data_IF_630902912131
#
_entry.id   IF_630902912131
#
_cell.length_a   1.000
_cell.length_b   1.000
_cell.length_c   1.000
_cell.angle_alpha   90.00
_cell.angle_beta   90.00
_cell.angle_gamma   90.00
#
_symmetry.space_group_name_H-M   'P 1'
#
loop_
_entity.id
_entity.type
_entity.pdbx_description
1 polymer ?
#
# COMPACT_ATOMS: atom_id res chain seq x y z
N UNK A 1 42.95 -37.15 -31.14
CA UNK A 1 43.16 -37.01 -29.63
C UNK A 1 42.16 -36.86 -28.63
N UNK A 2 41.60 -38.55 -28.53
CA UNK A 2 41.54 -39.60 -27.80
C UNK A 2 40.10 -38.75 -26.77
N UNK A 3 38.94 -39.50 -26.35
CA UNK A 3 39.05 -41.12 -25.96
C UNK A 3 38.38 -40.20 -24.21
N UNK A 4 37.31 -41.03 -23.65
CA UNK A 4 36.37 -41.72 -24.21
C UNK A 4 35.24 -41.93 -22.89
N UNK A 5 34.05 -42.04 -22.75
CA UNK A 5 33.26 -43.31 -21.65
C UNK A 5 32.96 -42.71 -20.22
N UNK A 6 31.98 -43.09 -19.99
CA UNK A 6 30.81 -44.18 -20.31
C UNK A 6 30.01 -43.91 -19.71
N UNK A 7 28.57 -43.76 -19.81
CA UNK A 7 27.52 -44.45 -20.13
C UNK A 7 26.37 -45.22 -19.14
N UNK A 8 25.03 -44.82 -19.21
CA UNK A 8 24.05 -46.19 -18.84
C UNK A 8 22.72 -44.98 -18.86
N UNK A 9 21.86 -44.89 -20.05
CA UNK A 9 21.26 -45.82 -20.81
C UNK A 9 20.29 -46.59 -19.80
N UNK A 10 18.50 -46.24 -19.74
CA UNK A 10 18.11 -47.15 -20.62
C UNK A 10 16.53 -46.45 -19.78
N UNK A 11 15.15 -46.12 -20.50
CA UNK A 11 14.53 -46.30 -21.46
C UNK A 11 13.47 -46.93 -21.15
N UNK A 12 12.35 -46.43 -21.48
CA UNK A 12 10.82 -46.64 -21.85
C UNK A 12 10.48 -48.27 -20.68
N UNK A 13 8.53 -47.52 -20.67
CA UNK A 13 7.53 -48.62 -20.89
C UNK A 13 6.33 -49.08 -20.20
N UNK A 14 5.47 -48.10 -20.48
CA UNK A 14 3.68 -48.55 -20.47
C UNK A 14 3.46 -50.13 -19.89
N UNK A 15 2.38 -49.97 -19.46
CA UNK A 15 1.31 -50.86 -19.49
C UNK A 15 0.68 -51.01 -18.19
N UNK A 16 -0.68 -50.62 -18.92
CA UNK A 16 -2.23 -51.05 -18.41
C UNK A 16 -2.31 -52.74 -17.61
N UNK A 17 -3.07 -52.91 -17.00
CA UNK A 17 -4.71 -53.89 -16.64
C UNK A 17 -4.92 -54.42 -15.54
N UNK A 18 -6.55 -54.37 -15.44
CA UNK A 18 -7.64 -54.59 -14.94
C UNK A 18 -7.50 -55.92 -14.25
N UNK A 19 -8.49 -55.91 -13.30
CA UNK A 19 -9.52 -56.58 -12.46
C UNK A 19 -9.46 -57.86 -12.67
N UNK A 20 -10.38 -58.89 -11.78
CA UNK A 20 -11.17 -60.56 -11.89
C UNK A 20 -10.26 -61.12 -10.91
N UNK A 21 -11.18 -61.61 -9.52
CA UNK A 21 -12.36 -62.31 -9.20
C UNK A 21 -11.55 -63.82 -8.40
N UNK A 22 -12.43 -64.48 -7.98
CA UNK A 22 -12.80 -66.07 -7.68
C UNK A 22 -13.01 -66.08 -6.32
N UNK A 23 -14.64 -66.27 -5.66
CA UNK A 23 -14.99 -67.34 -4.48
C UNK A 23 -14.38 -68.92 -5.24
N UNK A 24 -14.60 -70.24 -4.20
CA UNK A 24 -16.06 -69.99 -3.29
C UNK A 24 -16.28 -70.82 -2.09
N UNK A 25 -17.27 -71.71 -1.56
CA UNK A 25 -17.23 -72.34 -0.76
C UNK A 25 -17.48 -72.79 -0.10
N UNK A 26 -17.86 -73.64 1.22
CA UNK A 26 -19.34 -74.99 0.81
C UNK A 26 -19.74 -74.75 2.24
N UNK A 27 -21.04 -74.93 2.38
CA UNK A 27 -22.18 -75.12 3.16
C UNK A 27 -21.89 -76.31 4.07
N UNK A 28 -22.70 -76.16 5.21
CA UNK A 28 -23.32 -77.34 5.57
C UNK A 28 -24.36 -77.05 7.06
N UNK A 29 -25.82 -76.57 6.51
CA UNK A 29 -27.03 -77.40 6.92
C UNK A 29 -27.25 -77.42 8.26
N UNK A 30 -28.59 -76.59 9.09
CA UNK A 30 -29.88 -77.18 9.82
C UNK A 30 -29.83 -77.98 10.77
N UNK A 31 -30.77 -77.28 11.61
CA UNK A 31 -31.75 -77.30 12.36
C UNK A 31 -32.30 -76.53 13.56
N UNK A 32 -33.43 -75.79 13.37
CA UNK A 32 -34.54 -75.82 14.34
C UNK A 32 -34.43 -76.01 15.64
N UNK A 33 -34.65 -75.49 16.73
CA UNK A 33 -35.90 -75.37 17.32
C UNK A 33 -36.34 -73.83 18.04
N UNK A 34 -37.36 -73.96 17.95
CA UNK A 34 -38.66 -72.51 18.69
C UNK A 34 -38.00 -72.99 19.97
N UNK A 35 -38.78 -72.34 21.00
CA UNK A 35 -39.75 -71.09 20.93
C UNK A 35 -39.95 -70.67 22.52
N UNK A 36 -39.83 -69.04 22.63
CA UNK A 36 -40.98 -68.87 23.28
C UNK A 36 -40.81 -68.11 24.46
N UNK A 37 -40.61 -67.14 25.34
CA UNK A 37 -41.71 -66.20 26.00
C UNK A 37 -41.10 -66.39 27.26
N UNK A 38 -41.67 -64.96 28.43
CA UNK A 38 -42.32 -63.73 27.73
C UNK A 38 -41.42 -62.72 28.95
N UNK A 39 -42.24 -61.65 28.51
CA UNK A 39 -42.19 -60.17 29.42
C UNK A 39 -41.29 -60.19 30.42
N UNK A 40 -40.67 -59.33 30.32
CA UNK A 40 -40.99 -57.62 31.31
C UNK A 40 -40.54 -56.57 30.80
N UNK A 41 -41.73 -55.90 30.79
CA UNK A 41 -41.52 -54.08 30.14
C UNK A 41 -40.70 -53.61 31.28
N UNK A 42 -40.43 -52.52 31.13
CA UNK A 42 -40.17 -51.29 32.06
C UNK A 42 -38.92 -50.68 31.30
N UNK A 43 -39.31 -49.09 30.70
CA UNK A 43 -39.17 -48.11 30.50
C UNK A 43 -37.78 -47.70 30.19
N UNK A 44 -37.54 -47.33 28.81
CA UNK A 44 -36.48 -46.24 28.46
C UNK A 44 -37.12 -45.24 28.13
N UNK A 45 -37.99 -44.03 28.60
CA UNK A 45 -38.40 -42.92 28.44
C UNK A 45 -37.05 -41.82 28.98
N UNK A 46 -36.03 -41.59 28.28
CA UNK A 46 -35.40 -40.85 29.07
C UNK A 46 -34.33 -40.05 27.98
N UNK A 47 -33.79 -40.96 27.36
CA UNK A 47 -32.50 -40.44 26.70
C UNK A 47 -32.19 -39.76 25.40
N UNK A 48 -33.63 -39.01 25.31
CA UNK A 48 -33.75 -38.62 23.67
C UNK A 48 -34.03 -37.00 23.88
N UNK A 49 -34.21 -36.55 25.48
CA UNK A 49 -34.30 -34.95 25.10
C UNK A 49 -32.99 -34.46 25.80
N UNK A 50 -32.29 -34.70 26.35
CA UNK A 50 -30.76 -34.34 26.47
C UNK A 50 -29.34 -34.12 25.62
N UNK A 51 -29.66 -35.23 24.21
CA UNK A 51 -28.83 -34.73 22.90
C UNK A 51 -29.09 -33.53 22.13
N UNK A 52 -30.62 -32.87 22.46
CA UNK A 52 -30.97 -32.14 21.11
C UNK A 52 -30.58 -31.17 22.39
N UNK A 53 -30.81 -30.76 23.48
CA UNK A 53 -30.18 -29.49 24.32
C UNK A 53 -29.14 -29.14 24.50
N UNK A 54 -27.72 -30.26 24.07
CA UNK A 54 -26.27 -30.21 23.82
C UNK A 54 -25.92 -29.81 22.31
N UNK A 55 -26.54 -30.25 21.41
CA UNK A 55 -26.49 -29.99 20.15
C UNK A 55 -26.90 -28.02 19.54
N UNK A 56 -27.90 -27.42 20.11
CA UNK A 56 -28.38 -26.43 20.24
C UNK A 56 -27.71 -25.71 21.18
N UNK A 57 -26.67 -25.97 22.27
CA UNK A 57 -25.95 -25.41 23.38
C UNK A 57 -24.46 -24.78 22.05
N UNK A 58 -24.02 -26.11 21.87
CA UNK A 58 -22.84 -25.98 20.63
C UNK A 58 -23.33 -25.07 19.24
N UNK A 59 -24.43 -24.90 18.67
CA UNK A 59 -25.10 -24.47 17.86
C UNK A 59 -25.05 -22.95 17.78
N UNK A 60 -25.62 -22.73 19.35
CA UNK A 60 -25.22 -20.87 19.57
C UNK A 60 -23.52 -20.79 20.35
N UNK A 61 -22.84 -21.34 20.65
CA UNK A 61 -21.57 -20.88 20.97
C UNK A 61 -20.43 -21.18 19.70
N UNK A 62 -20.88 -21.60 18.79
CA UNK A 62 -20.68 -21.54 17.17
C UNK A 62 -20.97 -20.18 16.53
N UNK A 63 -21.95 -19.53 17.00
CA UNK A 63 -22.77 -18.43 15.94
C UNK A 63 -22.17 -17.47 16.89
N UNK A 64 -22.21 -17.68 18.23
CA UNK A 64 -21.49 -16.08 19.11
C UNK A 64 -20.19 -16.17 19.00
N UNK A 65 -19.23 -17.30 18.74
CA UNK A 65 -17.62 -17.19 17.98
C UNK A 65 -17.57 -16.47 16.22
N UNK A 66 -18.34 -17.13 15.58
CA UNK A 66 -18.43 -16.54 14.42
C UNK A 66 -18.88 -15.06 14.40
N UNK A 67 -19.99 -14.51 15.37
CA UNK A 67 -20.02 -12.84 15.19
C UNK A 67 -19.32 -12.35 15.86
N UNK A 68 -18.27 -12.46 17.02
CA UNK A 68 -17.64 -11.81 17.38
C UNK A 68 -16.39 -11.81 16.64
N UNK A 69 -15.94 -13.29 15.92
CA UNK A 69 -14.82 -13.51 14.30
C UNK A 69 -15.23 -11.99 13.75
N UNK A 70 -16.83 -11.97 13.07
CA UNK A 70 -17.07 -10.64 11.98
C UNK A 70 -16.80 -9.68 12.49
N UNK A 71 -17.39 -9.20 13.64
CA UNK A 71 -16.97 -7.85 14.61
C UNK A 71 -15.22 -7.53 14.70
N UNK A 72 -14.76 -8.79 15.18
CA UNK A 72 -13.33 -8.41 14.94
C UNK A 72 -12.57 -8.12 13.91
N UNK A 73 -12.69 -9.11 12.67
CA UNK A 73 -12.33 -8.80 11.07
C UNK A 73 -13.09 -7.09 10.50
N UNK A 74 -14.15 -7.17 10.67
CA UNK A 74 -14.91 -5.61 10.53
C UNK A 74 -14.19 -4.34 11.15
N UNK A 75 -13.80 -4.11 12.31
CA UNK A 75 -13.12 -3.48 12.46
C UNK A 75 -11.81 -3.55 12.86
N UNK A 76 -10.87 -4.81 12.10
CA UNK A 76 -9.72 -4.67 11.55
C UNK A 76 -9.54 -4.18 10.26
N UNK A 77 -10.68 -4.84 9.86
CA UNK A 77 -10.32 -3.69 7.83
C UNK A 77 -10.61 -2.45 7.94
N UNK A 78 -11.83 -1.94 8.72
CA UNK A 78 -12.46 -0.74 9.02
C UNK A 78 -10.91 0.60 9.60
N UNK A 79 -10.03 -0.30 10.35
CA UNK A 79 -8.80 0.50 10.89
C UNK A 79 -8.09 0.38 10.19
N UNK A 80 -7.67 -0.54 9.27
CA UNK A 80 -6.35 -1.13 8.31
C UNK A 80 -6.39 -0.62 7.32
N UNK A 81 -7.41 -1.19 6.80
CA UNK A 81 -7.68 -0.96 5.35
C UNK A 81 -8.92 0.74 4.70
N UNK A 82 -9.69 0.78 5.62
CA UNK A 82 -10.51 1.86 4.96
C UNK A 82 -10.46 3.43 5.79
N UNK A 83 -9.76 3.64 6.93
CA UNK A 83 -9.39 4.90 7.58
C UNK A 83 -8.54 5.07 6.93
N UNK A 84 -6.98 4.22 6.54
CA UNK A 84 -6.27 5.13 5.67
C UNK A 84 -6.47 5.31 4.18
N UNK A 85 -7.39 4.67 3.37
CA UNK A 85 -7.94 4.77 1.93
C UNK A 85 -8.81 6.37 2.17
N UNK A 86 -9.55 7.01 3.29
CA UNK A 86 -10.20 8.03 3.36
C UNK A 86 -8.62 9.17 3.21
N UNK A 87 -8.09 9.03 3.86
CA UNK A 87 -6.60 10.15 3.89
C UNK A 87 -6.01 10.23 2.84
N UNK A 88 -5.97 8.98 1.82
CA UNK A 88 -4.87 9.22 0.57
C UNK A 88 -6.22 8.92 -0.65
N UNK A 89 -7.30 9.21 -0.16
CA UNK A 89 -8.26 9.54 -1.69
C UNK A 89 -7.85 10.31 -2.95
N UNK A 90 -8.52 10.81 -3.60
CA UNK A 90 -8.52 11.43 -5.01
C UNK A 90 -7.99 13.18 -4.85
N UNK A 91 -9.27 13.58 -3.51
CA UNK A 91 -9.25 14.79 -2.94
C UNK A 91 -7.94 15.03 -2.03
N UNK A 92 -7.39 14.17 -1.36
CA UNK A 92 -6.09 14.24 -1.02
C UNK A 92 -4.97 14.25 -1.68
N UNK A 93 -5.14 13.63 -2.89
CA UNK A 93 -4.13 13.12 -3.59
C UNK A 93 -4.11 14.78 -4.41
N UNK A 94 -5.14 15.70 -4.86
CA UNK A 94 -5.31 16.87 -4.97
C UNK A 94 -4.44 17.78 -4.76
N UNK A 95 -5.22 17.91 -3.27
CA UNK A 95 -4.47 19.18 -2.42
C UNK A 95 -3.12 18.71 -2.01
N UNK A 96 -2.25 17.44 -2.24
CA UNK A 96 -1.22 17.43 -1.94
C UNK A 96 -0.08 17.62 -2.93
N UNK A 97 -0.86 17.41 -4.39
CA UNK A 97 0.01 18.10 -5.46
C UNK A 97 -0.24 19.44 -5.84
N UNK A 98 -1.48 20.17 -5.31
CA UNK A 98 -1.77 21.77 -5.54
C UNK A 98 -0.86 22.37 -4.35
N UNK A 99 -0.92 21.94 -3.32
CA UNK A 99 0.30 22.33 -2.48
C UNK A 99 1.83 22.18 -2.50
N UNK A 100 2.19 20.88 -2.97
CA UNK A 100 3.54 20.80 -4.01
C UNK A 100 4.07 21.71 -4.74
N UNK A 101 3.07 21.81 -5.86
CA UNK A 101 3.00 23.02 -6.92
C UNK A 101 3.12 24.61 -6.60
N UNK A 102 2.58 25.24 -5.18
CA UNK A 102 2.34 26.26 -5.15
C UNK A 102 3.73 26.59 -4.33
N UNK A 103 3.81 25.94 -3.64
CA UNK A 103 5.37 25.82 -2.14
C UNK A 103 6.59 25.83 -3.66
N UNK A 104 6.73 24.73 -4.81
CA UNK A 104 7.93 24.51 -5.45
C UNK A 104 7.63 26.14 -6.25
N UNK A 105 6.33 27.02 -7.23
CA UNK A 105 6.69 28.48 -7.69
C UNK A 105 6.81 29.22 -6.79
N UNK A 106 6.94 29.39 -5.36
CA UNK A 106 7.30 29.69 -4.32
C UNK A 106 8.54 29.84 -4.03
N UNK A 107 9.01 28.00 -4.12
CA UNK A 107 10.28 28.49 -3.42
C UNK A 107 11.79 28.70 -4.82
N UNK A 108 11.05 28.68 -5.95
CA UNK A 108 11.69 28.82 -7.42
C UNK A 108 11.84 30.83 -8.03
N UNK A 109 10.25 31.38 -7.29
CA UNK A 109 9.97 32.69 -8.15
C UNK A 109 11.00 33.58 -6.84
N UNK A 110 11.56 34.61 -7.56
CA UNK A 110 12.12 35.76 -6.17
C UNK A 110 12.73 36.56 -7.38
N UNK A 111 12.54 38.13 -6.68
CA UNK A 111 13.06 39.21 -7.28
C UNK A 111 14.03 40.07 -6.25
N UNK A 112 14.97 40.94 -7.28
CA UNK A 112 15.46 41.65 -6.34
C UNK A 112 14.93 42.64 -5.47
N UNK A 113 14.30 43.22 -5.95
CA UNK A 113 12.54 43.82 -5.18
C UNK A 113 11.97 43.45 -4.02
N UNK A 114 12.00 42.09 -4.39
CA UNK A 114 11.09 41.21 -2.61
C UNK A 114 11.58 40.33 -2.21
N UNK A 115 13.04 39.80 -2.34
CA UNK A 115 13.78 38.89 -2.36
C UNK A 115 14.02 38.36 -0.46
N UNK A 116 13.73 39.30 0.63
CA UNK A 116 14.06 39.03 1.76
C UNK A 116 12.22 38.11 2.36
N UNK A 117 11.37 39.13 1.51
CA UNK A 117 9.72 38.47 1.26
C UNK A 117 9.70 37.37 0.92
N UNK A 118 10.08 37.08 0.05
CA UNK A 118 10.07 36.26 -1.01
C UNK A 118 10.88 35.21 -0.51
N UNK A 119 11.81 34.94 0.12
CA UNK A 119 12.54 34.21 0.63
C UNK A 119 12.17 33.57 1.87
N UNK A 120 11.21 34.82 3.26
CA UNK A 120 10.54 34.37 4.27
C UNK A 120 9.39 33.66 4.00
N UNK A 121 8.67 33.92 2.73
CA UNK A 121 7.42 33.25 2.20
C UNK A 121 7.78 31.55 2.00
N UNK A 122 8.93 31.58 0.92
CA UNK A 122 9.51 30.29 0.81
C UNK A 122 9.69 29.17 2.11
N UNK A 123 10.21 29.63 2.79
CA UNK A 123 10.93 29.04 4.17
C UNK A 123 9.66 28.49 5.02
N UNK A 124 8.60 29.15 4.95
CA UNK A 124 7.56 28.92 5.78
C UNK A 124 6.54 27.70 5.29
N UNK A 125 7.23 27.14 3.66
CA UNK A 125 6.40 26.04 3.20
C UNK A 125 7.48 24.65 3.29
N UNK A 126 8.84 24.81 3.73
CA UNK A 126 9.71 24.17 3.83
C UNK A 126 10.09 23.36 4.98
N UNK A 127 10.54 22.41 5.20
CA UNK A 127 10.77 21.67 6.49
C UNK A 127 12.10 20.58 6.46
N UNK A 128 12.09 20.38 7.36
CA UNK A 128 13.67 19.55 8.13
C UNK A 128 15.07 19.76 7.21
N UNK A 129 15.80 18.88 6.87
CA UNK A 129 17.05 19.29 6.32
C UNK A 129 17.21 20.23 5.06
N UNK A 130 16.10 19.97 4.22
CA UNK A 130 16.07 21.04 3.52
C UNK A 130 15.81 22.14 3.12
N UNK A 131 14.76 22.46 4.60
CA UNK A 131 14.65 24.20 4.85
C UNK A 131 16.05 24.98 4.91
N UNK A 132 16.88 23.95 6.29
CA UNK A 132 18.05 24.64 6.37
C UNK A 132 19.00 24.56 5.09
N UNK A 133 19.21 23.84 4.47
CA UNK A 133 19.76 23.81 2.87
C UNK A 133 19.27 24.96 1.90
N UNK A 134 18.26 25.22 2.20
CA UNK A 134 17.57 26.04 1.44
C UNK A 134 17.92 27.89 2.33
N UNK A 135 17.80 27.36 3.30
CA UNK A 135 18.36 28.51 3.76
C UNK A 135 19.45 29.45 3.58
N UNK A 136 20.41 28.18 3.76
CA UNK A 136 22.07 28.18 3.79
C UNK A 136 22.30 29.04 2.53
N UNK A 137 21.95 28.25 1.29
CA UNK A 137 21.65 28.30 -0.38
C UNK A 137 21.28 29.86 -0.43
N UNK A 138 20.15 30.26 -0.08
CA UNK A 138 19.89 31.44 -0.69
C UNK A 138 20.03 32.56 0.15
N UNK A 139 20.42 32.74 1.68
CA UNK A 139 21.75 33.63 1.91
C UNK A 139 23.27 33.46 1.47
N UNK A 140 24.03 32.49 1.32
CA UNK A 140 25.14 32.81 0.88
C UNK A 140 25.68 32.83 -0.37
N UNK A 141 24.89 32.65 -1.49
CA UNK A 141 24.73 32.24 -3.03
C UNK A 141 23.84 33.39 -3.86
N UNK A 142 22.40 32.92 -3.61
CA UNK A 142 21.33 33.21 -4.42
C UNK A 142 21.07 34.74 -3.75
N UNK A 143 21.62 35.42 -3.02
CA UNK A 143 21.18 36.45 -2.04
C UNK A 143 22.39 37.53 -2.81
N UNK A 144 23.56 37.39 -2.91
CA UNK A 144 24.11 37.91 -3.21
C UNK A 144 24.50 38.40 -4.71
N UNK A 145 23.91 37.50 -5.35
CA UNK A 145 23.54 36.85 -7.41
C UNK A 145 22.41 38.28 -7.29
N UNK A 146 21.77 38.35 -6.68
CA UNK A 146 19.89 38.96 -7.10
C UNK A 146 20.50 40.39 -6.95
N UNK A 147 21.19 40.54 -5.66
CA UNK A 147 20.90 42.26 -5.52
C UNK A 147 22.55 42.59 -5.99
N UNK A 148 23.42 42.06 -6.33
CA UNK A 148 24.56 42.46 -7.20
C UNK A 148 24.62 42.38 -9.08
N UNK A 149 23.88 41.44 -9.61
CA UNK A 149 23.21 41.11 -10.46
C UNK A 149 22.02 41.52 -11.28
N UNK A 150 21.32 42.03 -10.25
CA UNK A 150 19.65 41.65 -10.52
C UNK A 150 19.05 41.10 -10.98
N UNK A 151 19.40 39.67 -10.53
CA UNK A 151 18.55 38.46 -10.72
C UNK A 151 17.39 38.76 -10.60
N UNK A 152 16.24 38.01 -11.62
CA UNK A 152 15.26 37.44 -11.21
C UNK A 152 15.01 36.36 -11.91
N UNK A 153 13.89 35.90 -10.89
CA UNK A 153 13.64 34.48 -10.96
C UNK A 153 11.49 34.32 -11.75
N UNK A 154 11.29 33.87 -12.24
CA UNK A 154 9.74 33.22 -12.20
C UNK A 154 9.78 31.77 -12.40
N UNK A 155 9.31 30.93 -12.16
CA UNK A 155 8.68 29.79 -12.04
C UNK A 155 6.83 29.36 -12.44
N UNK A 156 7.05 28.30 -13.39
CA UNK A 156 5.67 28.10 -13.27
C UNK A 156 5.49 25.95 -13.88
N UNK A 157 4.68 25.81 -12.73
CA UNK A 157 4.33 24.26 -12.33
C UNK A 157 3.25 24.20 -14.04
N UNK A 158 4.01 23.32 -15.00
CA UNK A 158 3.33 23.02 -15.97
C UNK A 158 2.49 21.91 -15.83
N UNK A 159 3.19 21.08 -15.31
CA UNK A 159 2.25 19.45 -14.99
C UNK A 159 2.59 18.97 -13.87
N UNK A 160 1.72 18.15 -12.95
CA UNK A 160 2.23 17.73 -11.92
C UNK A 160 1.55 16.32 -11.79
N UNK A 161 2.20 15.30 -11.24
CA UNK A 161 1.38 13.68 -10.92
C UNK A 161 2.31 13.61 -9.77
N UNK A 162 0.96 12.73 -8.84
CA UNK A 162 1.18 12.19 -7.43
C UNK A 162 2.54 11.12 -7.70
N UNK A 163 3.06 10.67 -7.16
CA UNK A 163 4.13 9.44 -7.16
C UNK A 163 3.24 9.03 -5.84
N UNK A 164 3.45 9.25 -4.95
CA UNK A 164 3.45 8.46 -3.37
C UNK A 164 2.07 9.31 -2.51
N UNK A 165 1.48 8.61 -1.92
CA UNK A 165 0.84 9.49 -0.92
C UNK A 165 0.37 8.33 0.51
N UNK A 166 0.44 9.16 1.43
CA UNK A 166 0.49 8.50 2.68
C UNK A 166 -0.64 9.50 3.45
N UNK A 167 -0.84 9.21 4.92
CA UNK A 167 -1.64 10.23 5.24
C UNK A 167 -0.47 11.43 5.56
N UNK A 168 0.80 11.48 6.06
CA UNK A 168 1.38 12.34 6.66
C UNK A 168 2.39 12.93 5.83
N UNK A 169 3.20 11.97 4.69
CA UNK A 169 3.90 12.01 3.27
C UNK A 169 3.72 12.37 2.25
N UNK A 170 3.67 12.62 1.18
CA UNK A 170 3.88 12.06 -0.25
C UNK A 170 4.84 12.70 -1.15
N UNK A 171 4.94 12.16 -2.00
CA UNK A 171 5.98 12.60 -3.56
C UNK A 171 4.90 12.95 -4.34
N UNK A 172 5.85 14.25 -4.78
CA UNK A 172 5.02 14.36 -6.40
C UNK A 172 5.54 15.15 -7.77
N UNK A 173 5.78 14.53 -8.74
CA UNK A 173 6.50 14.89 -9.43
C UNK A 173 6.26 15.85 -10.39
N UNK A 174 6.83 16.74 -10.96
CA UNK A 174 6.30 18.29 -11.14
C UNK A 174 7.77 19.02 -12.38
N UNK A 175 6.76 19.52 -13.37
CA UNK A 175 7.47 19.41 -14.79
C UNK A 175 7.38 21.34 -14.45
N UNK A 176 8.67 21.75 -14.68
CA UNK A 176 8.76 23.29 -14.22
C UNK A 176 9.65 23.89 -15.68
N UNK A 177 8.85 24.57 -15.83
CA UNK A 177 9.37 25.88 -16.28
C UNK A 177 9.42 26.93 -15.58
N UNK A 178 10.95 27.56 -15.99
CA UNK A 178 11.83 28.98 -15.24
C UNK A 178 12.20 29.79 -16.44
N UNK A 179 11.95 31.06 -15.80
CA UNK A 179 12.66 31.82 -16.64
C UNK A 179 13.17 33.23 -16.00
N UNK A 180 14.75 33.51 -15.80
CA UNK A 180 15.62 33.90 -15.38
C UNK A 180 16.41 34.93 -16.05
N UNK A 181 16.03 36.36 -15.47
CA UNK A 181 16.94 37.65 -16.38
C UNK A 181 17.66 37.89 -15.70
N UNK A 182 18.52 38.64 -15.94
CA UNK A 182 19.86 39.67 -14.74
C UNK A 182 20.14 40.75 -15.55
N UNK A 183 20.77 41.65 -15.46
CA UNK A 183 21.53 42.88 -15.67
C UNK A 183 22.43 42.20 -16.94
N UNK A 184 23.23 41.23 -16.91
CA UNK A 184 24.31 40.76 -17.61
C UNK A 184 23.02 40.08 -19.01
N UNK A 185 21.87 39.63 -18.93
CA UNK A 185 21.14 38.83 -19.44
C UNK A 185 19.36 39.58 -19.87
N UNK A 186 19.42 40.47 -20.53
CA UNK A 186 18.28 41.32 -20.13
C UNK A 186 16.86 40.17 -20.77
N UNK A 187 17.18 39.45 -22.33
CA UNK A 187 16.25 38.59 -22.49
C UNK A 187 15.70 37.67 -21.85
N UNK A 188 16.91 37.48 -20.97
CA UNK A 188 16.44 35.70 -20.04
C UNK A 188 17.14 35.00 -20.48
N UNK A 189 17.17 33.68 -19.70
CA UNK A 189 17.56 32.69 -20.28
C UNK A 189 15.91 31.61 -19.60
N UNK A 190 15.59 30.78 -20.82
CA UNK A 190 14.59 29.92 -20.30
C UNK A 190 15.09 28.05 -19.87
N UNK A 191 15.10 27.77 -18.92
CA UNK A 191 14.65 25.92 -18.43
C UNK A 191 13.74 25.20 -18.38
N UNK A 192 13.56 24.18 -18.29
CA UNK A 192 12.14 23.34 -18.44
C UNK A 192 13.30 21.89 -17.43
N UNK A 193 12.88 21.47 -16.70
CA UNK A 193 13.27 20.78 -15.66
C UNK A 193 12.00 19.65 -15.11
N UNK A 194 12.36 18.64 -14.44
CA UNK A 194 11.74 17.78 -13.93
C UNK A 194 12.48 17.52 -12.94
N UNK A 195 11.10 17.52 -11.40
CA UNK A 195 11.59 17.43 -9.83
C UNK A 195 11.27 16.79 -8.84
N UNK A 196 11.38 15.62 -8.55
CA UNK A 196 10.90 14.74 -7.74
C UNK A 196 10.65 15.72 -6.08
N UNK A 197 9.50 16.09 -6.11
CA UNK A 197 9.04 16.66 -4.60
C UNK A 197 8.39 15.93 -3.41
N UNK A 198 9.43 15.97 -2.48
CA UNK A 198 9.26 15.17 -1.16
C UNK A 198 7.93 16.18 -0.27
N UNK A 199 6.95 15.78 0.36
CA UNK A 199 5.99 16.48 0.94
C UNK A 199 6.02 15.68 2.07
N UNK A 200 6.08 16.56 3.36
CA UNK A 200 5.87 15.90 4.90
C UNK A 200 4.48 17.13 5.25
N UNK A 201 3.46 16.52 6.08
CA UNK A 201 2.38 17.03 6.85
C UNK A 201 2.84 17.30 8.18
N UNK A 202 2.78 18.54 8.23
CA UNK A 202 3.10 19.58 9.68
C UNK A 202 2.23 20.12 9.97
N UNK A 203 1.39 19.99 11.09
CA UNK A 203 0.45 20.57 11.96
C UNK A 203 -1.09 20.37 10.82
N UNK A 204 -0.83 19.82 9.80
CA UNK A 204 -2.46 19.99 9.08
C UNK A 204 -1.54 20.49 7.79
N UNK A 205 -0.62 21.48 7.41
CA UNK A 205 -0.26 21.94 6.37
C UNK A 205 1.01 20.59 6.20
N UNK A 206 0.71 20.96 4.50
CA UNK A 206 2.23 20.17 3.61
C UNK A 206 3.21 20.93 3.01
N UNK A 207 4.53 20.48 3.65
CA UNK A 207 5.74 20.89 3.56
C UNK A 207 6.70 20.56 2.74
N UNK A 208 7.24 21.10 2.23
CA UNK A 208 8.10 20.57 1.10
C UNK A 208 9.82 19.95 2.19
N UNK A 209 10.09 18.41 1.99
CA UNK A 209 10.62 18.30 2.60
C UNK A 209 12.38 17.39 2.03
N UNK A 210 11.60 17.63 0.80
CA UNK A 210 12.98 17.05 -0.40
C UNK A 210 12.44 18.08 -1.77
N UNK A 211 14.00 17.97 -2.80
CA UNK A 211 13.50 18.75 -3.85
C UNK A 211 14.41 18.17 -5.04
N UNK A 212 14.16 17.07 -5.42
CA UNK A 212 15.40 15.78 -5.97
C UNK A 212 15.09 16.41 -7.69
N UNK A 213 15.67 16.91 -8.47
CA UNK A 213 15.94 16.75 -10.06
C UNK A 213 15.46 14.88 -10.09
N UNK A 214 15.39 14.69 -11.85
CA UNK A 214 15.00 13.37 -11.84
C UNK A 214 16.12 13.18 -13.35
#
# INVERSE_FOLDING_TARGET
MTEKDDTSVTDTSVTDASVTDVEPSVDEIDRRDESLEDASAGESEGAVQSRRRVVGAVGMAVLAIALIASVGATAWLYFFQFRPDQETDSEAAKVAIDAASQASVSLLTYSPETLDKDFAAAKTQLTGDFLDYYTDFTEKIVTPAAKQKQVKTSAAVVQAALSQLSPESAEVLLFINQTTTSKENPDGAYAASSVKVGMTKIDGAWKISSFDPV
#
